data_IF_596424475447
#
_entry.id   IF_596424475447
#
_cell.length_a   1.000
_cell.length_b   1.000
_cell.length_c   1.000
_cell.angle_alpha   90.00
_cell.angle_beta   90.00
_cell.angle_gamma   90.00
#
_symmetry.space_group_name_H-M   'P 1'
#
loop_
_entity.id
_entity.type
_entity.pdbx_description
1 polymer ?
#
# COMPACT_ATOMS: atom_id res chain seq x y z
N UNK A 1 -5.30 -33.88 76.67
CA UNK A 1 -5.94 -32.71 75.57
C UNK A 1 -5.05 -31.79 75.77
N UNK A 2 -4.03 -31.53 74.38
CA UNK A 2 -3.72 -30.51 73.52
C UNK A 2 -2.24 -30.62 72.79
N UNK A 3 -2.81 -30.09 71.11
CA UNK A 3 -2.16 -30.45 70.63
C UNK A 3 -1.12 -29.02 69.75
N UNK A 4 -0.18 -29.34 69.89
CA UNK A 4 1.01 -28.41 69.23
C UNK A 4 1.40 -28.75 68.18
N UNK A 5 0.89 -28.16 66.54
CA UNK A 5 1.22 -28.30 65.31
C UNK A 5 2.49 -27.60 65.29
N UNK A 6 4.13 -27.97 64.78
CA UNK A 6 5.03 -27.98 64.22
C UNK A 6 4.76 -27.17 63.41
N UNK A 7 5.42 -26.38 62.61
CA UNK A 7 5.37 -25.47 61.40
C UNK A 7 6.25 -26.07 59.97
N UNK A 8 5.81 -25.95 59.09
CA UNK A 8 6.35 -26.98 57.88
C UNK A 8 7.15 -25.21 57.31
N UNK A 9 8.64 -25.92 56.69
CA UNK A 9 9.50 -24.70 55.88
C UNK A 9 9.46 -25.07 54.44
N UNK A 10 8.63 -24.14 54.29
CA UNK A 10 8.54 -24.11 52.47
C UNK A 10 9.82 -23.52 51.97
N UNK A 11 10.54 -24.44 51.02
CA UNK A 11 11.49 -24.11 50.31
C UNK A 11 11.07 -23.80 49.00
N UNK A 12 11.66 -22.31 48.60
CA UNK A 12 11.44 -21.17 47.64
C UNK A 12 12.23 -21.92 46.41
N UNK A 13 12.07 -22.44 45.50
CA UNK A 13 12.24 -22.81 44.02
C UNK A 13 12.23 -21.67 43.21
N UNK A 14 13.43 -21.00 42.75
CA UNK A 14 13.20 -19.81 41.84
C UNK A 14 13.12 -20.19 40.41
N UNK A 15 11.71 -20.27 40.18
CA UNK A 15 11.99 -20.27 38.33
C UNK A 15 12.31 -19.24 37.88
N UNK A 16 13.41 -19.36 37.16
CA UNK A 16 14.00 -18.25 36.07
C UNK A 16 12.84 -18.35 34.67
N UNK A 17 11.81 -17.48 34.48
CA UNK A 17 10.85 -17.47 33.59
C UNK A 17 11.65 -16.95 32.48
N UNK A 18 11.98 -17.51 31.55
CA UNK A 18 13.07 -16.88 30.50
C UNK A 18 11.68 -16.01 29.90
N UNK A 19 11.75 -14.93 30.00
CA UNK A 19 10.37 -14.09 29.25
C UNK A 19 11.42 -13.90 27.18
N UNK A 20 10.68 -14.01 26.33
CA UNK A 20 10.88 -13.68 25.16
C UNK A 20 11.16 -12.13 25.05
N UNK A 21 12.32 -11.62 24.87
CA UNK A 21 12.67 -10.50 23.88
C UNK A 21 11.73 -10.53 23.15
N UNK A 22 10.27 -9.88 22.94
CA UNK A 22 9.19 -9.81 21.96
C UNK A 22 10.78 -8.54 20.74
N UNK A 23 11.26 -8.86 19.85
CA UNK A 23 11.87 -7.78 19.10
C UNK A 23 10.35 -6.85 18.47
N UNK A 24 10.38 -5.54 18.70
CA UNK A 24 9.36 -4.61 18.94
C UNK A 24 10.16 -3.96 17.18
N UNK A 25 9.12 -4.72 16.07
CA UNK A 25 9.19 -4.53 15.06
C UNK A 25 8.39 -3.13 15.22
N UNK A 26 8.89 -2.29 14.66
CA UNK A 26 8.42 -1.11 14.72
C UNK A 26 7.51 -1.31 13.18
N UNK A 27 6.40 -1.22 13.65
CA UNK A 27 4.95 -1.69 12.29
C UNK A 27 5.37 -0.36 11.42
N UNK A 28 5.48 -0.31 10.46
CA UNK A 28 5.15 0.73 9.26
C UNK A 28 3.96 0.61 9.51
N UNK A 29 3.81 2.36 9.24
CA UNK A 29 2.41 3.13 9.65
C UNK A 29 1.53 3.38 7.98
N UNK A 30 0.72 2.67 7.91
CA UNK A 30 0.17 2.37 6.62
C UNK A 30 -1.18 3.28 6.28
N UNK A 31 -1.66 4.48 5.77
CA UNK A 31 -2.68 5.16 5.63
C UNK A 31 -3.07 4.80 4.08
N UNK A 32 -4.27 4.18 4.08
CA UNK A 32 -4.83 4.36 2.62
C UNK A 32 -6.36 5.04 2.53
N UNK A 33 -6.58 6.03 1.45
CA UNK A 33 -8.20 7.17 2.05
C UNK A 33 -8.25 6.90 0.02
N UNK A 34 -9.58 7.17 0.19
CA UNK A 34 -10.13 7.16 -1.03
C UNK A 34 -11.03 8.61 -1.42
N UNK A 35 -10.79 8.93 -2.81
CA UNK A 35 -11.11 10.47 -3.06
C UNK A 35 -12.17 9.66 -4.57
N UNK A 36 -13.08 10.79 -5.14
CA UNK A 36 -13.62 10.68 -6.66
C UNK A 36 -13.47 11.67 -7.14
N UNK A 37 -13.73 11.37 -8.19
CA UNK A 37 -13.94 12.72 -9.37
C UNK A 37 -15.01 12.26 -10.14
N UNK A 38 -16.11 13.38 -10.12
CA UNK A 38 -17.43 12.73 -10.42
C UNK A 38 -17.72 13.20 -12.19
N UNK A 39 -17.93 12.03 -12.98
CA UNK A 39 -18.04 11.94 -14.42
C UNK A 39 -19.84 12.06 -14.85
N UNK A 40 -19.85 12.70 -16.10
CA UNK A 40 -21.17 12.34 -16.25
C UNK A 40 -21.61 11.65 -17.66
N UNK A 41 -22.55 11.79 -18.52
CA UNK A 41 -22.85 10.44 -19.90
C UNK A 41 -23.80 9.95 -19.78
N UNK A 42 -24.49 9.39 -20.51
CA UNK A 42 -25.48 8.73 -20.67
C UNK A 42 -25.31 7.76 -21.72
N UNK A 43 -24.34 7.68 -22.84
CA UNK A 43 -23.56 6.69 -24.06
C UNK A 43 -22.28 6.47 -23.01
N UNK A 44 -21.75 5.38 -24.24
CA UNK A 44 -20.41 4.61 -23.97
C UNK A 44 -19.29 5.85 -24.07
N UNK A 45 -19.75 6.05 -25.41
CA UNK A 45 -18.62 7.42 -26.23
C UNK A 45 -18.98 8.97 -24.95
N UNK A 46 -19.76 9.00 -24.34
CA UNK A 46 -20.02 10.31 -23.31
C UNK A 46 -19.01 9.94 -22.27
N UNK A 47 -19.21 8.64 -21.69
CA UNK A 47 -18.51 8.27 -20.95
C UNK A 47 -16.87 8.54 -20.59
N UNK A 48 -16.65 7.58 -22.18
CA UNK A 48 -15.12 7.29 -22.48
C UNK A 48 -14.81 8.85 -22.29
N UNK A 49 -15.02 9.89 -23.04
CA UNK A 49 -14.65 11.39 -23.28
C UNK A 49 -14.72 12.03 -21.81
N UNK A 50 -16.13 11.65 -20.92
CA UNK A 50 -15.53 12.26 -19.87
C UNK A 50 -14.72 11.87 -18.63
N UNK A 51 -14.57 10.91 -19.05
CA UNK A 51 -12.71 10.02 -18.13
C UNK A 51 -11.80 10.82 -18.54
N UNK A 52 -11.76 11.09 -20.17
CA UNK A 52 -10.68 11.27 -20.53
C UNK A 52 -10.51 12.45 -20.80
N UNK A 53 -11.49 13.41 -20.00
CA UNK A 53 -11.33 14.80 -19.88
C UNK A 53 -11.85 15.22 -18.26
N UNK A 54 -12.25 14.15 -17.20
CA UNK A 54 -12.19 14.45 -15.65
C UNK A 54 -11.32 13.93 -15.06
N UNK A 55 -10.50 13.06 -15.42
CA UNK A 55 -9.44 12.32 -14.64
C UNK A 55 -8.30 13.02 -14.49
N UNK A 56 -7.51 12.66 -13.35
CA UNK A 56 -6.62 12.87 -12.93
C UNK A 56 -5.36 13.34 -14.32
N UNK A 57 -4.64 14.51 -13.99
CA UNK A 57 -3.76 14.56 -14.89
C UNK A 57 -1.63 14.06 -14.56
N UNK A 58 -1.47 13.62 -14.96
CA UNK A 58 -0.07 13.47 -15.30
C UNK A 58 0.68 14.36 -15.65
N UNK A 59 1.54 14.74 -14.55
CA UNK A 59 2.72 15.77 -14.73
C UNK A 59 3.49 15.63 -15.76
N UNK A 60 3.99 14.47 -16.18
CA UNK A 60 4.61 14.12 -17.12
C UNK A 60 4.44 14.22 -18.49
N UNK A 61 3.27 13.91 -18.57
CA UNK A 61 2.63 13.24 -20.31
C UNK A 61 1.36 14.43 -20.61
N UNK A 62 0.80 15.45 -19.58
CA UNK A 62 -0.31 15.83 -19.68
C UNK A 62 -1.39 15.33 -19.89
N UNK A 63 -1.55 13.96 -20.10
CA UNK A 63 -2.59 12.89 -20.20
C UNK A 63 -3.33 12.94 -18.61
N UNK A 64 -4.64 12.19 -19.01
CA UNK A 64 -5.41 12.29 -18.06
C UNK A 64 -6.06 11.25 -18.19
N UNK A 65 -5.76 10.29 -16.15
CA UNK A 65 -5.87 8.79 -16.17
C UNK A 65 -7.39 8.69 -16.04
N UNK A 66 -8.29 7.01 -15.90
CA UNK A 66 -9.24 6.77 -15.58
C UNK A 66 -9.49 7.29 -13.81
N UNK A 67 -7.84 6.81 -13.25
CA UNK A 67 -8.26 6.65 -11.86
C UNK A 67 -6.55 7.28 -11.53
N UNK A 68 -6.44 7.38 -10.41
CA UNK A 68 -4.84 7.69 -10.11
C UNK A 68 -4.38 7.26 -8.26
N UNK A 69 -3.71 6.58 -8.20
CA UNK A 69 -3.19 6.26 -6.78
C UNK A 69 -1.80 7.39 -6.68
N UNK A 70 -2.38 8.61 -5.11
CA UNK A 70 -1.01 9.09 -4.92
C UNK A 70 -0.15 8.86 -3.37
N UNK A 71 0.76 8.82 -3.91
CA UNK A 71 1.79 7.52 -3.00
C UNK A 71 2.57 8.85 -2.03
N UNK A 72 3.06 8.73 -0.65
CA UNK A 72 3.78 9.83 0.00
C UNK A 72 4.29 8.81 0.76
N UNK A 73 6.03 8.93 1.08
CA UNK A 73 6.75 7.99 1.95
C UNK A 73 6.99 9.38 2.74
N UNK A 74 6.88 8.65 4.50
CA UNK A 74 7.68 9.93 5.32
C UNK A 74 8.25 8.27 6.16
N UNK A 75 8.32 9.05 7.48
CA UNK A 75 9.17 8.47 8.72
C UNK A 75 9.84 9.61 9.36
N UNK A 76 10.62 8.28 10.59
CA UNK A 76 11.54 9.07 11.26
C UNK A 76 12.68 8.02 11.46
N UNK A 77 13.77 8.21 11.75
CA UNK A 77 14.64 7.60 12.12
C UNK A 77 16.04 8.06 13.06
N UNK A 78 16.72 7.25 14.06
CA UNK A 78 16.97 7.44 15.15
C UNK A 78 18.40 7.25 14.89
N UNK A 79 19.20 8.02 15.49
CA UNK A 79 20.76 7.59 15.41
C UNK A 79 21.24 7.78 16.85
N UNK A 80 21.89 6.55 17.10
CA UNK A 80 22.63 6.33 18.69
C UNK A 80 24.40 6.38 18.08
N UNK A 81 25.32 7.33 18.95
CA UNK A 81 26.96 6.37 18.98
C UNK A 81 26.72 5.86 20.39
N UNK A 82 28.10 4.60 19.66
CA UNK A 82 28.46 3.98 20.94
C UNK A 82 29.72 3.59 20.15
N UNK A 83 30.76 3.55 21.45
CA UNK A 83 32.26 3.36 21.17
C UNK A 83 32.57 4.35 19.90
N UNK A 84 32.16 4.88 19.79
CA UNK A 84 33.03 6.11 18.76
C UNK A 84 32.68 6.04 16.88
N UNK A 85 31.39 5.04 16.90
CA UNK A 85 30.77 5.10 15.99
C UNK A 85 29.25 5.45 15.90
N UNK A 86 28.30 5.74 14.80
CA UNK A 86 27.29 5.84 14.55
C UNK A 86 26.24 4.81 13.88
N UNK A 87 25.31 4.79 14.30
CA UNK A 87 24.28 3.51 13.96
C UNK A 87 23.09 4.34 14.00
N UNK A 88 22.09 3.58 13.21
CA UNK A 88 20.71 3.52 13.24
C UNK A 88 20.20 3.04 14.68
N UNK A 89 19.48 3.65 15.31
CA UNK A 89 19.20 2.91 16.87
C UNK A 89 17.38 2.56 16.11
N UNK A 90 16.53 3.57 15.66
CA UNK A 90 15.29 2.84 15.09
C UNK A 90 15.22 3.60 13.59
N UNK A 91 14.13 2.73 13.03
CA UNK A 91 13.69 3.49 11.75
C UNK A 91 11.82 3.42 11.95
N UNK A 92 11.24 4.51 11.30
CA UNK A 92 10.10 4.11 11.20
C UNK A 92 9.36 4.51 9.56
N UNK A 93 8.98 3.81 9.13
CA UNK A 93 8.37 4.20 7.73
C UNK A 93 7.36 4.31 8.01
N UNK A 94 6.78 5.84 6.92
CA UNK A 94 5.34 5.91 7.36
C UNK A 94 5.05 5.93 5.64
N UNK A 95 4.27 5.72 5.11
CA UNK A 95 3.56 5.69 3.97
C UNK A 95 1.71 6.14 3.81
N UNK A 96 1.64 7.11 3.28
CA UNK A 96 0.09 7.61 2.89
C UNK A 96 -0.07 7.32 1.30
N UNK A 97 -1.31 6.73 1.12
CA UNK A 97 -2.03 6.43 -0.45
C UNK A 97 -3.53 6.92 -0.32
N UNK A 98 -3.51 7.67 -1.01
CA UNK A 98 -4.50 8.37 -1.76
C UNK A 98 -4.98 8.31 -3.18
N UNK A 99 -5.87 7.18 -3.06
CA UNK A 99 -6.55 6.37 -4.59
C UNK A 99 -7.74 7.29 -4.75
N UNK A 100 -7.70 7.38 -6.12
CA UNK A 100 -8.47 8.63 -6.77
C UNK A 100 -9.53 7.62 -7.82
N UNK A 101 -10.71 7.67 -7.76
CA UNK A 101 -11.34 6.77 -8.28
C UNK A 101 -12.24 7.87 -9.36
N UNK A 102 -13.26 7.23 -10.73
CA UNK A 102 -14.18 8.25 -10.90
C UNK A 102 -15.38 7.53 -10.62
N UNK A 103 -16.71 8.38 -10.58
CA UNK A 103 -17.88 8.07 -10.11
C UNK A 103 -18.88 8.43 -11.32
N UNK A 104 -19.54 7.35 -11.55
CA UNK A 104 -20.66 7.59 -12.01
C UNK A 104 -21.49 8.27 -11.77
N UNK A 105 -22.40 9.77 -12.24
CA UNK A 105 -23.55 10.51 -11.62
C UNK A 105 -24.67 9.54 -12.05
N UNK A 106 -24.87 8.84 -13.31
CA UNK A 106 -26.56 8.69 -13.88
C UNK A 106 -26.73 7.11 -13.84
N UNK A 107 -25.05 6.24 -13.01
CA UNK A 107 -25.21 5.22 -12.90
C UNK A 107 -26.70 3.94 -12.61
N UNK A 108 -27.38 5.10 -11.49
CA UNK A 108 -28.80 4.47 -11.29
C UNK A 108 -29.93 4.41 -12.73
N UNK A 109 -29.70 5.69 -13.33
CA UNK A 109 -30.96 5.43 -14.70
C UNK A 109 -30.35 4.74 -15.67
N UNK A 110 -29.18 4.20 -15.61
CA UNK A 110 -28.71 3.76 -16.97
C UNK A 110 -29.19 2.16 -17.40
N UNK A 111 -29.38 2.13 -18.84
CA UNK A 111 -29.86 0.93 -19.16
C UNK A 111 -28.73 -0.34 -18.41
N UNK A 112 -29.21 -1.31 -18.97
CA UNK A 112 -28.62 -2.91 -18.20
C UNK A 112 -27.65 -2.87 -18.66
N UNK A 113 -26.99 -2.75 -20.10
CA UNK A 113 -25.83 -3.04 -20.87
C UNK A 113 -24.75 -1.96 -20.44
N UNK A 114 -25.05 -0.75 -20.81
CA UNK A 114 -23.84 0.41 -20.37
C UNK A 114 -23.97 0.52 -18.92
N UNK A 115 -24.56 0.21 -17.67
CA UNK A 115 -24.42 -0.21 -16.54
C UNK A 115 -22.75 -1.10 -16.27
N UNK A 116 -23.47 -2.33 -16.91
CA UNK A 116 -22.48 -3.91 -17.07
C UNK A 116 -20.78 -3.05 -17.59
N UNK A 117 -21.18 -2.71 -18.48
CA UNK A 117 -19.58 -2.23 -18.67
C UNK A 117 -19.07 -0.99 -18.09
N UNK A 118 -19.64 -0.29 -17.45
CA UNK A 118 -19.46 0.65 -16.37
C UNK A 118 -19.01 -0.07 -15.34
N UNK A 119 -19.42 -0.74 -14.56
CA UNK A 119 -18.83 -1.45 -13.69
C UNK A 119 -17.96 -2.41 -13.75
N UNK A 120 -18.05 -2.59 -15.00
CA UNK A 120 -16.63 -3.88 -15.39
C UNK A 120 -15.65 -2.68 -15.41
N UNK A 121 -15.52 -1.16 -15.70
CA UNK A 121 -14.36 -0.53 -15.87
C UNK A 121 -13.78 -0.09 -14.82
N UNK A 122 -15.13 0.13 -13.94
CA UNK A 122 -14.68 0.81 -12.30
C UNK A 122 -14.09 0.31 -11.80
N UNK A 123 -14.11 -1.09 -11.70
CA UNK A 123 -13.74 -2.21 -10.88
C UNK A 123 -12.14 -2.78 -11.12
N UNK A 124 -12.29 -2.53 -12.32
CA UNK A 124 -10.73 -2.79 -13.23
C UNK A 124 -10.20 -1.74 -12.67
N UNK A 125 -10.04 0.01 -13.03
CA UNK A 125 -10.02 0.85 -12.31
C UNK A 125 -9.60 0.84 -10.96
N UNK A 126 -10.31 0.83 -10.58
CA UNK A 126 -9.92 0.42 -8.68
C UNK A 126 -8.83 -0.75 -8.46
N UNK A 127 -8.79 -2.18 -9.12
CA UNK A 127 -8.36 -2.89 -9.01
C UNK A 127 -6.68 -2.41 -9.33
N UNK A 128 -6.62 -1.54 -9.91
CA UNK A 128 -5.16 -1.46 -10.99
C UNK A 128 -4.30 -0.24 -9.56
N UNK A 129 -5.46 0.64 -9.01
CA UNK A 129 -5.18 1.37 -8.29
C UNK A 129 -4.89 0.82 -7.46
N UNK A 130 -5.42 -0.12 -6.64
CA UNK A 130 -5.47 -0.36 -5.44
C UNK A 130 -3.83 -1.43 -5.22
N UNK A 131 -3.19 -1.88 -6.59
CA UNK A 131 -2.11 -2.67 -6.65
C UNK A 131 -1.09 -1.66 -6.67
N UNK A 132 -1.19 -0.71 -6.90
CA UNK A 132 -0.20 0.56 -6.55
C UNK A 132 0.22 1.08 -5.23
N UNK A 133 -1.36 0.95 -4.43
CA UNK A 133 -0.96 1.08 -3.36
C UNK A 133 -0.20 -0.28 -2.24
N UNK A 134 -0.78 -1.70 -2.94
CA UNK A 134 0.07 -2.32 -2.72
C UNK A 134 1.66 -2.53 -2.68
N UNK A 135 2.10 -2.27 -4.10
CA UNK A 135 3.47 -1.87 -4.50
C UNK A 135 3.87 -1.19 -3.51
N UNK A 136 3.78 0.00 -3.12
CA UNK A 136 4.12 1.29 -2.56
C UNK A 136 4.78 0.44 -1.10
N UNK A 137 3.78 -0.13 -0.46
CA UNK A 137 3.27 -0.89 0.99
C UNK A 137 4.56 -1.67 1.08
N UNK A 138 4.78 -2.53 0.15
CA UNK A 138 5.62 -4.02 -0.09
C UNK A 138 7.02 -3.06 0.26
N UNK A 139 7.45 -1.63 -0.51
CA UNK A 139 8.84 -1.22 -0.52
C UNK A 139 8.59 -0.29 0.46
N UNK A 140 7.58 0.28 0.76
CA UNK A 140 8.04 0.91 2.25
C UNK A 140 8.31 0.06 3.48
N UNK A 141 7.81 -1.11 4.04
CA UNK A 141 8.38 -2.37 4.59
C UNK A 141 10.03 -2.76 4.50
N UNK A 142 10.40 -3.18 2.72
CA UNK A 142 11.08 -2.80 2.38
C UNK A 142 12.71 -1.94 3.01
N UNK A 143 12.19 -0.53 2.86
CA UNK A 143 12.58 0.56 3.55
C UNK A 143 13.09 0.69 5.07
N UNK A 144 12.41 0.35 5.55
CA UNK A 144 12.47 0.04 6.97
C UNK A 144 13.48 -1.15 7.22
N UNK A 145 13.38 -2.10 6.76
CA UNK A 145 14.36 -3.42 7.11
C UNK A 145 16.05 -2.91 6.34
N UNK A 146 15.62 -2.38 5.22
CA UNK A 146 17.23 -1.80 4.76
C UNK A 146 17.54 -0.65 5.83
N UNK A 147 16.51 -0.01 6.14
CA UNK A 147 17.76 0.96 7.40
C UNK A 147 18.04 0.65 8.36
N UNK A 148 17.08 -0.39 8.91
CA UNK A 148 18.22 -1.28 10.53
C UNK A 148 19.38 -2.25 10.24
N UNK A 149 18.86 -2.65 9.08
CA UNK A 149 20.46 -3.42 8.27
C UNK A 149 21.81 -2.52 8.27
N UNK A 150 21.61 -1.32 8.26
CA UNK A 150 22.76 -0.75 7.91
C UNK A 150 23.94 -0.11 8.68
N UNK A 151 25.12 -0.96 8.36
CA UNK A 151 26.43 -0.91 9.38
C UNK A 151 26.86 -0.30 9.84
N UNK A 152 27.16 0.12 10.78
CA UNK A 152 27.36 1.81 12.06
C UNK A 152 28.70 2.11 11.13
N UNK A 153 28.83 3.67 10.77
CA UNK A 153 29.61 4.51 10.47
C UNK A 153 30.53 4.98 11.42
N UNK A 154 31.78 6.04 10.89
CA UNK A 154 32.29 6.73 12.09
C UNK A 154 32.13 7.59 12.75
N UNK A 155 30.79 7.99 12.32
CA UNK A 155 30.13 9.55 13.17
C UNK A 155 28.92 9.70 12.31
N UNK A 156 27.76 10.43 12.79
CA UNK A 156 26.27 10.32 12.69
C UNK A 156 25.51 11.03 11.08
N UNK A 157 27.03 11.97 11.00
CA UNK A 157 26.83 12.76 9.80
C UNK A 157 27.07 11.77 8.39
N UNK A 158 27.85 10.73 8.55
CA UNK A 158 28.18 9.33 7.45
C UNK A 158 26.90 8.86 7.73
N UNK A 159 26.43 8.12 8.54
CA UNK A 159 25.19 7.28 8.99
C UNK A 159 24.35 8.20 8.47
N UNK A 160 23.71 9.71 8.25
CA UNK A 160 22.64 10.38 7.53
C UNK A 160 22.87 9.86 6.66
N UNK A 161 24.12 10.75 5.56
CA UNK A 161 24.06 10.40 4.10
C UNK A 161 24.27 8.98 3.37
N UNK A 162 24.29 7.47 4.62
CA UNK A 162 24.14 6.36 4.24
C UNK A 162 22.90 6.35 3.99
N UNK A 163 21.85 6.69 5.07
CA UNK A 163 20.08 6.58 5.09
C UNK A 163 19.66 7.24 3.99
N UNK A 164 20.05 8.38 3.72
CA UNK A 164 19.80 9.37 2.87
C UNK A 164 20.27 8.38 0.97
N UNK A 165 21.11 7.70 0.93
CA UNK A 165 21.85 6.85 -0.39
C UNK A 165 20.84 5.60 -0.40
N UNK A 166 20.52 5.07 0.55
CA UNK A 166 19.59 3.88 1.01
C UNK A 166 18.41 4.40 0.44
N UNK A 167 17.88 5.24 1.09
CA UNK A 167 16.21 5.85 0.66
C UNK A 167 16.36 6.18 -0.48
N UNK A 168 17.42 7.30 -1.42
CA UNK A 168 17.37 7.06 -2.63
C UNK A 168 16.92 6.08 -3.54
N UNK A 169 17.74 4.88 -3.50
CA UNK A 169 18.08 3.79 -4.02
C UNK A 169 16.35 2.92 -3.92
N UNK A 170 16.40 3.06 -2.56
CA UNK A 170 14.58 2.29 -2.38
C UNK A 170 13.83 3.10 -2.83
N UNK A 171 13.54 4.21 -3.01
CA UNK A 171 12.27 4.80 -3.93
C UNK A 171 12.36 4.82 -5.57
N UNK A 172 13.67 4.78 -5.97
CA UNK A 172 13.97 4.19 -7.30
C UNK A 172 13.41 2.30 -7.65
N UNK A 173 14.04 1.94 -6.70
CA UNK A 173 12.94 0.27 -7.07
C UNK A 173 12.06 0.42 -6.87
N UNK A 174 10.83 1.13 -5.84
CA UNK A 174 9.58 1.48 -6.36
C UNK A 174 9.07 1.53 -6.91
N UNK A 175 9.66 3.07 -7.62
CA UNK A 175 9.59 3.48 -8.92
C UNK A 175 9.16 2.43 -10.54
N UNK A 176 10.41 1.84 -10.31
CA UNK A 176 10.80 0.92 -11.18
C UNK A 176 9.61 -0.44 -11.73
N UNK A 177 9.34 -0.22 -10.14
CA UNK A 177 8.31 -1.22 -9.93
C UNK A 177 6.63 -1.40 -10.04
N UNK A 178 6.70 0.44 -10.21
CA UNK A 178 5.29 0.91 -10.62
C UNK A 178 5.13 0.76 -12.28
N UNK A 179 6.14 1.36 -12.55
CA UNK A 179 6.03 1.65 -14.05
C UNK A 179 6.52 -0.16 -15.11
N UNK A 180 7.02 -1.15 -14.18
CA UNK A 180 6.78 -2.35 -14.52
C UNK A 180 5.12 -3.16 -14.81
N UNK A 181 4.81 -2.95 -13.18
CA UNK A 181 3.27 -2.99 -13.15
C UNK A 181 2.72 -2.37 -14.40
N UNK A 182 2.45 -1.07 -14.42
CA UNK A 182 1.86 -0.26 -15.55
C UNK A 182 1.88 -0.99 -17.28
N UNK A 183 3.11 -0.96 -17.61
CA UNK A 183 3.63 -1.68 -18.99
C UNK A 183 3.16 -2.88 -19.09
N UNK A 184 3.04 -3.62 -18.09
CA UNK A 184 2.79 -5.18 -17.99
C UNK A 184 1.04 -4.72 -18.16
N UNK A 185 0.05 -4.45 -17.38
CA UNK A 185 -1.40 -4.37 -17.43
C UNK A 185 -1.72 -3.30 -18.73
N UNK A 186 -1.01 -2.48 -19.66
CA UNK A 186 -1.35 -1.84 -20.45
C UNK A 186 -1.42 -2.87 -21.46
N UNK A 187 -0.29 -3.64 -21.81
CA UNK A 187 -0.19 -4.60 -22.72
C UNK A 187 -1.30 -5.75 -22.84
N UNK A 188 -2.11 -6.02 -21.52
CA UNK A 188 -3.16 -6.88 -21.23
C UNK A 188 -4.64 -6.62 -20.80
N UNK A 189 -4.66 -5.36 -21.13
CA UNK A 189 -6.22 -4.84 -20.78
C UNK A 189 -7.09 -5.05 -21.33
N UNK A 190 -6.93 -5.01 -23.04
CA UNK A 190 -8.06 -5.57 -24.09
C UNK A 190 -8.41 -7.06 -23.24
N UNK A 191 -7.60 -7.57 -23.50
CA UNK A 191 -7.77 -9.51 -23.06
C UNK A 191 -8.68 -9.36 -21.94
N UNK A 192 -7.83 -8.69 -21.02
CA UNK A 192 -9.05 -8.99 -19.83
C UNK A 192 -10.07 -8.13 -19.65
N UNK A 193 -10.21 -6.98 -20.34
CA UNK A 193 -11.79 -6.21 -20.33
C UNK A 193 -12.80 -7.62 -21.16
N UNK A 194 -12.42 -7.73 -22.23
CA UNK A 194 -13.30 -8.95 -22.81
C UNK A 194 -13.64 -10.40 -22.04
N UNK A 195 -12.50 -10.63 -21.58
CA UNK A 195 -12.76 -11.57 -20.26
C UNK A 195 -13.68 -11.32 -19.08
N UNK A 196 -13.39 -10.12 -18.39
CA UNK A 196 -14.42 -9.73 -17.74
C UNK A 196 -16.13 -9.54 -17.87
N UNK A 197 -16.06 -8.97 -18.76
CA UNK A 197 -17.68 -8.87 -19.79
C UNK A 197 -17.90 -10.02 -20.26
N UNK A 198 -17.80 -11.13 -20.64
CA UNK A 198 -17.96 -12.36 -20.76
C UNK A 198 -17.97 -12.63 -19.46
N UNK A 199 -17.68 -12.96 -18.67
CA UNK A 199 -17.74 -13.83 -17.00
C UNK A 199 -18.78 -12.66 -16.42
N UNK A 200 -19.22 -12.02 -16.63
CA UNK A 200 -20.46 -10.91 -15.80
C UNK A 200 -21.27 -11.56 -16.82
N UNK A 201 -21.04 -11.03 -17.77
CA UNK A 201 -22.75 -11.74 -19.10
C UNK A 201 -23.38 -13.28 -18.59
N UNK A 202 -22.46 -14.42 -18.37
CA UNK A 202 -22.62 -15.62 -18.03
C UNK A 202 -23.16 -15.86 -16.94
N UNK A 203 -23.03 -14.93 -15.53
CA UNK A 203 -23.15 -14.89 -14.42
C UNK A 203 -24.50 -14.22 -14.06
N UNK A 204 -25.03 -13.46 -14.95
CA UNK A 204 -26.56 -12.40 -15.41
C UNK A 204 -26.89 -13.33 -16.19
N UNK A 205 -26.59 -14.21 -16.77
CA UNK A 205 -27.57 -15.02 -17.49
C UNK A 205 -27.88 -16.42 -16.28
N UNK A 206 -27.17 -16.74 -15.96
CA UNK A 206 -27.40 -17.50 -14.46
C UNK A 206 -28.37 -17.51 -13.68
N UNK A 207 -28.66 -15.88 -13.24
CA UNK A 207 -29.33 -15.64 -12.59
C UNK A 207 -30.51 -15.20 -12.74
N UNK A 208 -30.96 -14.98 -14.13
CA UNK A 208 -31.94 -15.08 -14.65
C UNK A 208 -32.43 -16.93 -14.91
N UNK A 209 -32.27 -17.24 -14.68
CA UNK A 209 -32.83 -19.15 -14.84
C UNK A 209 -32.96 -19.19 -13.74
#
# INVERSE_FOLDING_TARGET
MSRVRVPFKAALLALLVAAPLSAASGETVINKSFSYFTIGGRTAEELDKALSAGGPMMKSTGARHPGATRIKFGGSITYVNRGGRCAVGSARVTLSTRIILPRWKYRRQAGRDLALVWDTLSSDIKRHEERHAEIARNHARRMEKMFLALKPEADCERMQASVARVSITAIEAHDKDQARFDRTEAANFDKRMIRLLQYRLEALKKTQQ
#
